data_IF_001730588457
#
_entry.id   IF_001730588457
#
_cell.length_a   1.000
_cell.length_b   1.000
_cell.length_c   1.000
_cell.angle_alpha   90.00
_cell.angle_beta   90.00
_cell.angle_gamma   90.00
#
_symmetry.space_group_name_H-M   'P 1'
#
loop_
_entity.id
_entity.type
_entity.pdbx_description
1 polymer ?
#
# COMPACT_ATOMS: atom_id res chain seq x y z
N UNK A 1 -17.31 -11.80 -46.03
CA UNK A 1 -17.97 -13.17 -45.67
C UNK A 1 -16.75 -13.87 -45.47
N UNK A 2 -15.54 -14.00 -44.98
CA UNK A 2 -15.10 -13.78 -43.72
C UNK A 2 -13.89 -13.71 -43.32
N UNK A 3 -13.42 -13.73 -42.42
CA UNK A 3 -12.48 -13.55 -41.55
C UNK A 3 -11.70 -15.04 -41.15
N UNK A 4 -10.25 -15.35 -41.09
CA UNK A 4 -9.41 -14.86 -40.42
C UNK A 4 -8.13 -15.27 -40.08
N UNK A 5 -7.17 -14.94 -39.60
CA UNK A 5 -5.49 -15.13 -39.44
C UNK A 5 -5.49 -16.09 -38.56
N UNK A 6 -4.88 -16.82 -38.69
CA UNK A 6 -4.09 -17.83 -37.79
C UNK A 6 -2.50 -16.86 -38.01
N UNK A 7 -2.07 -16.26 -36.59
CA UNK A 7 -0.93 -16.43 -36.01
C UNK A 7 0.18 -17.31 -35.81
N UNK A 8 0.92 -17.61 -35.97
CA UNK A 8 2.10 -18.58 -34.96
C UNK A 8 3.33 -17.50 -35.18
N UNK A 9 4.05 -17.09 -33.70
CA UNK A 9 4.44 -16.49 -33.46
C UNK A 9 5.84 -17.62 -32.52
N UNK A 10 6.62 -17.47 -33.08
CA UNK A 10 7.63 -18.58 -32.13
C UNK A 10 8.23 -18.48 -30.88
N UNK A 11 7.37 -19.09 -29.64
CA UNK A 11 8.20 -19.31 -28.91
C UNK A 11 7.92 -20.58 -28.23
N UNK A 12 7.90 -22.04 -28.67
CA UNK A 12 7.76 -23.34 -28.15
C UNK A 12 9.35 -23.76 -28.51
N UNK A 13 10.23 -23.67 -27.44
CA UNK A 13 11.34 -24.32 -27.12
C UNK A 13 11.72 -23.85 -25.01
N UNK A 14 10.97 -24.39 -24.33
CA UNK A 14 12.14 -25.11 -23.43
C UNK A 14 10.81 -25.17 -22.45
N UNK A 15 11.09 -26.30 -21.20
CA UNK A 15 10.90 -26.98 -20.45
C UNK A 15 9.70 -27.76 -19.65
N UNK A 16 9.08 -28.44 -19.95
CA UNK A 16 7.97 -29.54 -19.06
C UNK A 16 9.07 -29.22 -17.54
N UNK A 17 8.23 -28.93 -16.80
CA UNK A 17 8.40 -28.68 -15.25
C UNK A 17 6.79 -29.76 -14.48
N UNK A 18 6.95 -30.53 -14.21
CA UNK A 18 5.70 -30.83 -13.97
C UNK A 18 5.08 -30.74 -12.30
N UNK A 19 3.97 -30.65 -12.30
CA UNK A 19 3.57 -30.70 -11.13
C UNK A 19 3.31 -29.84 -9.66
N UNK A 20 2.40 -29.08 -9.05
CA UNK A 20 2.28 -28.38 -7.89
C UNK A 20 3.17 -28.50 -7.22
N UNK A 21 2.86 -27.56 -6.23
CA UNK A 21 3.09 -26.66 -5.10
C UNK A 21 3.88 -25.59 -4.63
N UNK A 22 3.50 -24.26 -5.17
CA UNK A 22 4.01 -23.05 -5.06
C UNK A 22 2.72 -23.12 -3.64
N UNK A 23 4.13 -23.10 -2.49
CA UNK A 23 3.37 -22.81 -1.02
C UNK A 23 3.68 -21.28 -1.14
N UNK A 24 2.51 -20.49 -0.50
CA UNK A 24 2.67 -19.16 -0.82
C UNK A 24 2.65 -18.56 0.38
N UNK A 25 4.09 -19.01 1.06
CA UNK A 25 4.23 -18.22 2.42
C UNK A 25 6.06 -18.00 2.74
N UNK A 26 6.81 -17.47 2.36
CA UNK A 26 8.15 -17.11 2.74
C UNK A 26 7.85 -15.53 2.09
N UNK A 27 6.98 -14.90 2.70
CA UNK A 27 6.83 -13.35 3.54
C UNK A 27 7.70 -13.76 4.87
N UNK A 28 8.69 -13.43 5.26
CA UNK A 28 9.52 -13.38 6.33
C UNK A 28 8.67 -12.79 7.57
N UNK A 29 8.33 -13.07 8.67
CA UNK A 29 8.01 -12.63 9.57
C UNK A 29 8.84 -12.11 10.67
N UNK A 30 9.20 -10.55 9.67
CA UNK A 30 9.53 -9.76 11.05
C UNK A 30 8.92 -9.06 11.84
N UNK A 31 9.33 -9.40 12.68
CA UNK A 31 8.31 -9.04 14.01
C UNK A 31 7.40 -7.97 14.19
N UNK A 32 6.29 -8.29 13.65
CA UNK A 32 4.94 -7.10 13.56
C UNK A 32 4.80 -6.42 14.98
N UNK A 33 4.89 -5.04 14.86
CA UNK A 33 4.32 -4.38 15.84
C UNK A 33 2.90 -4.82 15.86
N UNK A 34 2.02 -5.28 17.44
CA UNK A 34 0.80 -5.67 17.10
C UNK A 34 -0.12 -4.08 16.35
N UNK A 35 0.49 -2.89 16.88
CA UNK A 35 0.12 -1.46 16.60
C UNK A 35 -0.23 -1.35 15.14
N UNK A 36 1.03 -1.94 13.88
CA UNK A 36 1.13 -1.79 12.70
C UNK A 36 -0.20 -2.87 12.10
N UNK A 37 -0.47 -4.06 12.55
CA UNK A 37 -0.83 -5.29 12.12
C UNK A 37 -2.48 -4.36 12.12
N UNK A 38 -2.92 -3.79 12.86
CA UNK A 38 -4.06 -3.38 13.70
C UNK A 38 -5.05 -1.84 12.34
N UNK A 39 -3.57 -1.42 12.28
CA UNK A 39 -3.71 -0.72 11.07
C UNK A 39 -3.98 -1.54 9.85
N UNK A 40 -2.98 -2.08 9.24
CA UNK A 40 -3.21 -2.85 8.02
C UNK A 40 -4.67 -3.30 7.98
N UNK A 41 -5.02 -3.77 8.76
CA UNK A 41 -6.35 -4.61 9.12
C UNK A 41 -7.67 -3.09 8.66
N UNK A 42 -7.30 -2.52 9.08
CA UNK A 42 -8.19 -1.63 9.08
C UNK A 42 -8.22 -1.08 7.62
N UNK A 43 -6.76 -0.64 7.07
CA UNK A 43 -6.95 -0.21 5.88
C UNK A 43 -7.65 -1.37 4.73
N UNK A 44 -7.32 -2.43 5.11
CA UNK A 44 -7.91 -3.73 4.00
C UNK A 44 -9.19 -3.39 4.13
N UNK A 45 -10.12 -3.30 5.18
CA UNK A 45 -11.38 -3.44 5.53
C UNK A 45 -11.69 -2.10 4.48
N UNK A 46 -11.11 -0.83 4.87
CA UNK A 46 -11.51 0.55 4.30
C UNK A 46 -11.49 -0.26 2.31
N UNK A 47 -10.51 -0.45 1.88
CA UNK A 47 -10.32 -0.25 0.39
C UNK A 47 -11.07 -1.53 -0.17
N UNK A 48 -11.43 -2.89 0.69
CA UNK A 48 -12.60 -3.28 0.37
C UNK A 48 -13.78 -3.20 0.20
N UNK A 49 -14.15 -2.07 1.28
CA UNK A 49 -15.70 -1.60 1.36
C UNK A 49 -15.59 -0.38 -0.13
N UNK A 50 -14.37 0.18 -0.37
CA UNK A 50 -14.52 1.59 -1.41
C UNK A 50 -14.04 0.86 -2.74
N UNK A 51 -13.20 -0.45 -3.12
CA UNK A 51 -12.92 -0.88 -4.10
C UNK A 51 -13.08 -2.16 -3.94
N UNK A 52 -14.52 -2.57 -4.39
CA UNK A 52 -15.16 -4.28 -3.96
C UNK A 52 -14.34 -5.26 -4.69
N UNK A 53 -14.31 -4.93 -5.81
CA UNK A 53 -13.32 -6.11 -7.02
C UNK A 53 -12.18 -5.76 -7.58
N UNK A 54 -11.96 -4.17 -7.61
CA UNK A 54 -11.00 -3.64 -7.90
C UNK A 54 -9.34 -4.00 -7.14
N UNK A 55 -8.87 -4.87 -7.47
CA UNK A 55 -7.78 -5.74 -6.51
C UNK A 55 -6.09 -4.83 -6.95
N UNK A 56 -6.27 -4.38 -7.54
CA UNK A 56 -5.23 -3.57 -7.99
C UNK A 56 -4.81 -2.35 -7.46
N UNK A 57 -6.17 -1.33 -6.95
CA UNK A 57 -6.53 -0.01 -6.77
C UNK A 57 -6.24 -0.32 -4.98
N UNK A 58 -6.82 -1.43 -4.24
CA UNK A 58 -6.73 -2.31 -2.98
C UNK A 58 -5.02 -1.95 -2.59
N UNK A 59 -4.58 -2.94 -3.28
CA UNK A 59 -3.06 -3.37 -2.87
C UNK A 59 -2.54 -1.79 -3.39
N UNK A 60 -2.55 -1.00 -4.40
CA UNK A 60 -1.59 0.32 -4.36
C UNK A 60 -2.09 1.39 -3.71
N UNK A 61 -3.13 0.95 -2.91
CA UNK A 61 -3.67 2.42 -2.11
C UNK A 61 -3.21 2.16 -0.24
N UNK A 62 -3.24 0.47 -0.61
CA UNK A 62 -2.57 0.01 1.03
C UNK A 62 -1.70 0.31 1.20
N UNK A 63 -0.64 -0.17 0.26
CA UNK A 63 0.81 0.16 0.07
C UNK A 63 0.93 1.81 0.27
N UNK A 64 1.03 2.91 -0.50
CA UNK A 64 0.60 3.74 -0.21
C UNK A 64 0.24 4.78 1.53
N UNK A 65 -0.48 3.68 2.17
CA UNK A 65 -1.01 4.37 3.50
C UNK A 65 -0.19 4.04 4.22
N UNK A 66 0.93 2.40 4.23
CA UNK A 66 1.33 1.54 5.11
C UNK A 66 3.03 2.76 5.06
N UNK A 67 3.55 2.65 3.56
CA UNK A 67 4.43 3.26 3.43
C UNK A 67 4.40 4.96 4.43
N UNK A 68 3.59 5.68 4.34
CA UNK A 68 3.02 6.74 4.56
C UNK A 68 2.78 7.13 6.31
N UNK A 69 2.56 5.76 6.72
CA UNK A 69 2.09 5.71 8.68
C UNK A 69 3.88 5.30 8.81
N UNK A 70 4.54 4.97 8.09
CA UNK A 70 6.30 4.49 8.46
C UNK A 70 6.79 5.52 8.69
N UNK A 71 6.49 6.50 7.55
CA UNK A 71 6.94 7.74 7.72
C UNK A 71 6.92 8.30 8.87
N UNK A 72 5.32 8.66 9.21
CA UNK A 72 4.80 9.47 9.86
C UNK A 72 5.50 8.94 11.80
N UNK A 73 5.57 7.51 11.55
CA UNK A 73 5.62 6.74 12.91
C UNK A 73 7.18 7.08 13.35
N UNK A 74 8.44 7.37 12.29
CA UNK A 74 9.72 8.02 12.13
C UNK A 74 9.95 9.24 13.30
N UNK A 75 9.10 9.95 12.95
CA UNK A 75 8.61 11.54 13.78
C UNK A 75 8.57 11.67 14.97
N UNK A 76 9.23 12.90 15.70
CA UNK A 76 9.28 13.11 17.03
C UNK A 76 7.25 13.21 17.38
N UNK A 77 6.63 13.03 18.31
CA UNK A 77 5.77 13.32 18.79
C UNK A 77 5.73 14.80 19.07
N UNK A 78 5.17 15.46 18.16
CA UNK A 78 4.58 16.98 18.39
C UNK A 78 3.19 17.46 17.91
N UNK A 79 3.34 19.00 18.63
CA UNK A 79 1.55 19.27 18.17
C UNK A 79 0.75 19.35 16.58
N UNK A 80 1.56 19.44 15.72
CA UNK A 80 1.71 19.39 14.32
C UNK A 80 1.26 17.95 13.93
N UNK A 81 2.09 16.67 14.32
CA UNK A 81 1.67 15.53 14.31
C UNK A 81 0.83 14.87 14.85
N UNK A 82 0.06 15.39 15.94
CA UNK A 82 -0.91 14.96 16.96
C UNK A 82 -2.32 15.71 16.12
N UNK A 83 -1.88 16.68 15.44
CA UNK A 83 -3.40 17.16 14.83
C UNK A 83 -3.88 16.72 13.59
N UNK A 84 -2.76 15.99 12.96
CA UNK A 84 -2.60 15.70 11.56
C UNK A 84 -3.10 14.06 12.03
N UNK A 85 -2.46 13.25 12.68
CA UNK A 85 -3.17 12.15 13.27
C UNK A 85 -4.72 12.27 13.83
N UNK A 86 -5.63 13.00 14.02
CA UNK A 86 -6.53 13.33 14.43
C UNK A 86 -7.28 13.70 13.78
N UNK A 87 -7.32 14.44 12.64
CA UNK A 87 -7.71 14.78 11.54
C UNK A 87 -8.04 13.68 10.57
N UNK A 88 -7.17 12.84 9.93
CA UNK A 88 -7.55 11.81 9.64
C UNK A 88 -6.45 10.76 9.72
N UNK A 89 -7.25 10.07 10.86
CA UNK A 89 -6.89 8.69 11.26
C UNK A 89 -6.41 7.65 10.74
N UNK A 90 -7.15 7.36 9.13
CA UNK A 90 -6.46 6.31 8.65
C UNK A 90 -6.24 7.01 7.65
N UNK A 91 -5.81 7.78 7.07
CA UNK A 91 -5.46 8.35 5.53
C UNK A 91 -4.03 9.05 5.91
N UNK A 92 -3.43 8.15 5.99
CA UNK A 92 -1.85 8.33 6.45
C UNK A 92 -0.54 9.30 5.17
N UNK A 93 -1.34 9.09 4.20
CA UNK A 93 -0.98 9.74 3.20
C UNK A 93 -1.41 10.99 2.80
N UNK A 94 -1.89 11.73 3.49
CA UNK A 94 -2.95 13.26 4.15
C UNK A 94 -2.32 14.14 5.29
N UNK A 95 -2.10 12.83 5.92
CA UNK A 95 -1.21 13.04 7.32
C UNK A 95 0.36 13.07 7.19
N UNK A 96 0.69 12.64 6.30
CA UNK A 96 2.19 13.23 5.93
C UNK A 96 2.24 14.71 4.97
N UNK A 97 1.08 14.68 4.23
CA UNK A 97 1.40 15.44 3.22
C UNK A 97 0.82 17.26 4.09
N UNK A 98 0.06 16.91 4.67
CA UNK A 98 -0.19 18.19 5.76
C UNK A 98 1.18 18.48 6.74
N UNK A 99 1.19 17.31 7.65
CA UNK A 99 2.69 17.29 8.27
C UNK A 99 3.73 18.30 7.92
N UNK A 100 3.92 17.88 6.15
CA UNK A 100 5.42 18.21 5.96
C UNK A 100 5.10 19.70 5.45
N UNK A 101 3.89 19.91 4.94
CA UNK A 101 3.56 21.97 4.30
C UNK A 101 3.44 22.43 5.90
N UNK A 102 2.72 22.06 7.13
CA UNK A 102 2.87 22.92 8.15
C UNK A 102 3.92 23.41 8.35
N UNK A 103 5.04 21.94 8.68
CA UNK A 103 6.88 21.71 9.00
C UNK A 103 7.32 23.40 8.45
N UNK A 104 7.11 23.06 6.80
CA UNK A 104 7.65 23.71 5.84
C UNK A 104 7.18 25.35 5.95
N UNK A 105 5.86 25.63 6.32
CA UNK A 105 5.03 26.86 6.65
C UNK A 105 6.02 27.45 7.61
N UNK A 106 6.07 26.69 8.58
CA UNK A 106 6.41 26.64 10.30
C UNK A 106 7.82 27.57 9.83
N UNK A 107 8.39 26.75 9.20
CA UNK A 107 10.25 27.50 8.73
C UNK A 107 10.36 28.31 7.89
N UNK A 108 8.95 29.03 7.58
CA UNK A 108 8.78 30.32 6.40
C UNK A 108 9.03 31.50 7.15
N UNK A 109 8.19 31.05 8.06
CA UNK A 109 7.43 32.38 9.32
C UNK A 109 8.04 32.62 10.21
N UNK A 110 9.17 31.33 10.84
CA UNK A 110 9.69 32.06 12.35
C UNK A 110 11.31 32.23 11.75
#
# INVERSE_FOLDING_TARGET
MDDNKSKTSSYESLRSFKDSDIHPQELEVESTDPKKEAIIIRLKEKAKKDWPNDYSTQEFWINEQIEAYDYMETIEDNPIKQQAQKDWPLDFSTQKFWYEEQVEAKKRIE
#
